data_IF_728052069400
#
_entry.id   IF_728052069400
#
_cell.length_a   1.000
_cell.length_b   1.000
_cell.length_c   1.000
_cell.angle_alpha   90.00
_cell.angle_beta   90.00
_cell.angle_gamma   90.00
#
_symmetry.space_group_name_H-M   'P 1'
#
loop_
_entity.id
_entity.type
_entity.pdbx_description
1 polymer ?
#
# COMPACT_ATOMS: atom_id res chain seq x y z
N UNK A 1 34.88 -9.65 -17.90
CA UNK A 1 33.61 -10.77 -17.12
C UNK A 1 33.16 -10.20 -16.17
N UNK A 2 32.43 -9.52 -15.70
CA UNK A 2 31.59 -9.16 -14.80
C UNK A 2 30.33 -7.95 -14.80
N UNK A 3 29.49 -9.32 -15.07
CA UNK A 3 27.76 -8.50 -15.25
C UNK A 3 27.59 -8.18 -14.11
N UNK A 4 27.24 -7.38 -13.39
CA UNK A 4 26.55 -6.58 -12.36
C UNK A 4 25.37 -6.02 -12.50
N UNK A 5 24.35 -6.61 -12.50
CA UNK A 5 22.95 -5.92 -12.69
C UNK A 5 22.65 -5.71 -11.14
N UNK A 6 21.99 -5.13 -10.85
CA UNK A 6 20.89 -5.13 -9.29
C UNK A 6 19.69 -4.87 -10.05
N UNK A 7 18.50 -5.78 -10.22
CA UNK A 7 17.39 -5.88 -9.34
C UNK A 7 16.65 -4.61 -8.53
N UNK A 8 15.78 -4.83 -9.67
CA UNK A 8 14.86 -5.16 -9.22
C UNK A 8 14.00 -3.78 -7.77
N UNK A 9 12.80 -3.33 -7.93
CA UNK A 9 11.71 -2.57 -7.10
C UNK A 9 12.18 -2.92 -5.72
N UNK A 10 11.52 -1.85 -4.92
CA UNK A 10 10.13 -1.44 -4.57
C UNK A 10 9.83 -0.14 -4.49
N UNK A 11 9.04 0.76 -5.26
CA UNK A 11 7.32 0.44 -5.48
C UNK A 11 6.81 0.78 -3.78
N UNK A 12 7.01 1.72 -3.31
CA UNK A 12 5.88 1.89 -1.56
C UNK A 12 5.38 3.17 -0.76
N UNK A 13 6.13 3.96 -2.23
CA UNK A 13 5.08 5.26 -1.13
C UNK A 13 4.07 5.76 -1.47
N UNK A 14 2.67 5.23 -2.19
CA UNK A 14 1.54 5.34 -2.02
C UNK A 14 0.67 3.97 -0.91
N UNK A 15 1.77 3.17 -0.79
CA UNK A 15 1.42 2.31 0.43
C UNK A 15 0.95 2.53 1.65
N UNK A 16 2.40 3.33 2.19
CA UNK A 16 2.24 3.62 3.70
C UNK A 16 0.78 4.22 4.00
N UNK A 17 0.19 5.42 3.17
CA UNK A 17 -0.58 5.96 3.37
C UNK A 17 -1.91 5.14 3.13
N UNK A 18 -2.18 4.27 2.41
CA UNK A 18 -2.77 3.29 2.04
C UNK A 18 -3.26 2.46 3.17
N UNK A 19 -1.90 2.04 3.91
CA UNK A 19 -2.07 1.28 4.78
C UNK A 19 -2.59 1.94 6.10
N UNK A 20 -2.09 2.90 6.31
CA UNK A 20 -2.69 3.98 7.78
C UNK A 20 -4.18 3.58 7.40
N UNK A 21 -4.87 4.34 6.06
CA UNK A 21 -6.11 4.50 6.25
C UNK A 21 -6.63 2.98 6.07
N UNK A 22 -6.18 2.08 6.04
CA UNK A 22 -7.00 0.90 6.02
C UNK A 22 -6.49 0.02 7.62
N UNK A 23 -5.70 0.47 7.97
CA UNK A 23 -5.55 0.39 9.66
C UNK A 23 -6.60 1.19 10.48
N UNK A 24 -6.93 2.34 10.00
CA UNK A 24 -7.50 3.15 11.40
C UNK A 24 -9.00 2.58 10.66
N UNK A 25 -9.47 2.32 9.55
CA UNK A 25 -10.62 2.10 9.03
C UNK A 25 -10.82 0.75 10.00
N UNK A 26 -9.82 -0.41 9.96
CA UNK A 26 -9.73 -1.29 10.74
C UNK A 26 -10.36 -1.28 12.34
N UNK A 27 -9.56 -0.30 12.80
CA UNK A 27 -10.13 -0.08 14.07
C UNK A 27 -11.75 0.96 13.85
N UNK A 28 -11.96 1.28 13.41
CA UNK A 28 -13.36 2.24 13.08
C UNK A 28 -14.67 0.82 12.87
N UNK A 29 -14.01 0.12 11.80
CA UNK A 29 -15.00 -0.99 11.44
C UNK A 29 -15.35 -2.21 13.36
N UNK A 30 -14.05 -2.58 13.81
CA UNK A 30 -14.37 -3.48 15.04
C UNK A 30 -15.11 -2.62 16.50
N UNK A 31 -14.98 -1.23 16.37
CA UNK A 31 -15.70 -0.41 16.83
C UNK A 31 -17.12 -0.71 16.59
N UNK A 32 -17.23 -0.25 15.63
CA UNK A 32 -18.40 -0.68 15.22
C UNK A 32 -19.85 -1.84 15.00
N UNK A 33 -18.64 -2.98 14.82
CA UNK A 33 -18.62 -4.45 15.71
C UNK A 33 -18.74 -4.58 16.86
N UNK A 34 -18.91 -3.73 17.60
CA UNK A 34 -18.73 -4.15 19.16
C UNK A 34 -20.69 -3.58 19.60
N UNK A 35 -20.46 -2.13 19.13
CA UNK A 35 -21.60 -1.31 19.07
C UNK A 35 -23.12 -2.14 18.73
N UNK A 36 -22.59 -2.71 17.03
CA UNK A 36 -23.98 -3.19 16.41
C UNK A 36 -24.03 -4.82 17.60
N UNK A 37 -23.24 -5.85 17.68
CA UNK A 37 -23.43 -6.74 19.03
C UNK A 37 -23.69 -6.29 20.31
N UNK A 38 -23.64 -5.11 20.63
CA UNK A 38 -24.16 -4.21 22.03
C UNK A 38 -25.51 -4.37 21.91
N UNK A 39 -26.11 -3.49 20.81
CA UNK A 39 -27.66 -3.41 20.28
C UNK A 39 -28.46 -4.99 20.27
N UNK A 40 -27.61 -5.53 19.67
CA UNK A 40 -28.35 -6.81 18.88
C UNK A 40 -28.95 -7.95 20.31
N UNK A 41 -27.79 -7.57 21.33
CA UNK A 41 -27.71 -7.81 22.42
C UNK A 41 -29.47 -7.10 23.61
N UNK A 42 -29.17 -6.27 23.36
CA UNK A 42 -30.10 -5.41 24.01
C UNK A 42 -31.83 -5.54 23.50
N UNK A 43 -31.45 -5.75 21.94
CA UNK A 43 -32.73 -6.17 21.34
C UNK A 43 -33.29 -7.49 21.57
N UNK A 44 -32.28 -8.50 21.94
CA UNK A 44 -32.67 -9.99 22.11
C UNK A 44 -33.37 -9.63 23.64
N UNK A 45 -32.61 -8.83 24.44
CA UNK A 45 -33.06 -9.04 25.95
C UNK A 45 -34.59 -8.24 25.91
N UNK A 46 -35.12 -7.40 25.20
CA UNK A 46 -36.39 -6.79 25.32
C UNK A 46 -37.19 -7.98 24.15
N UNK A 47 -36.96 -8.37 23.81
CA UNK A 47 -37.67 -9.04 23.01
C UNK A 47 -37.48 -10.88 23.90
N UNK A 48 -36.93 -10.85 24.78
CA UNK A 48 -36.72 -12.60 25.15
C UNK A 48 -38.23 -13.30 26.45
N UNK A 49 -39.05 -12.85 25.62
CA UNK A 49 -40.49 -13.44 26.18
C UNK A 49 -40.66 -14.57 25.58
N UNK A 50 -40.04 -15.04 25.11
CA UNK A 50 -40.23 -16.64 24.16
C UNK A 50 -39.01 -17.39 23.87
N UNK A 51 -37.82 -17.12 24.65
CA UNK A 51 -36.57 -18.45 24.43
C UNK A 51 -36.63 -19.29 25.76
N UNK A 52 -36.19 -20.30 25.32
CA UNK A 52 -35.51 -20.93 25.89
C UNK A 52 -34.60 -20.93 27.02
N UNK A 53 -34.48 -21.26 28.29
CA UNK A 53 -33.34 -20.70 29.38
C UNK A 53 -32.01 -21.19 28.82
N UNK A 54 -31.83 -22.18 28.53
CA UNK A 54 -30.91 -23.00 27.94
C UNK A 54 -29.88 -22.23 26.73
N UNK A 55 -31.06 -21.58 25.95
CA UNK A 55 -30.45 -21.58 24.57
C UNK A 55 -29.97 -19.95 24.74
N UNK A 56 -30.46 -19.15 25.76
CA UNK A 56 -30.33 -17.82 26.17
C UNK A 56 -28.93 -17.74 27.13
N UNK A 57 -28.53 -18.72 27.84
CA UNK A 57 -27.40 -19.09 28.04
C UNK A 57 -26.12 -19.02 27.49
N UNK A 58 -26.33 -20.29 26.12
CA UNK A 58 -25.30 -20.29 25.66
C UNK A 58 -25.40 -19.13 24.48
N UNK A 59 -26.17 -18.23 24.18
CA UNK A 59 -25.78 -16.96 23.06
C UNK A 59 -25.58 -16.05 24.56
N UNK A 60 -25.25 -15.92 25.15
CA UNK A 60 -25.13 -15.21 26.23
C UNK A 60 -23.39 -15.33 26.69
N UNK A 61 -23.12 -16.47 26.69
CA UNK A 61 -21.62 -17.04 26.71
C UNK A 61 -20.92 -16.77 25.07
N UNK A 62 -21.40 -16.71 24.14
CA UNK A 62 -20.82 -16.53 22.56
C UNK A 62 -20.72 -15.02 23.01
N UNK A 63 -21.74 -14.35 22.60
CA UNK A 63 -21.30 -12.68 22.75
C UNK A 63 -20.14 -12.34 23.73
N UNK A 64 -19.98 -12.79 25.33
CA UNK A 64 -19.35 -12.36 26.08
C UNK A 64 -18.17 -12.81 25.66
N UNK A 65 -17.75 -14.25 25.25
CA UNK A 65 -16.39 -14.31 24.34
C UNK A 65 -16.13 -13.39 22.88
N UNK A 66 -16.87 -13.17 22.19
CA UNK A 66 -16.97 -12.19 21.28
C UNK A 66 -16.19 -10.95 21.89
N UNK A 67 -16.92 -10.18 22.75
CA UNK A 67 -16.69 -9.00 23.09
C UNK A 67 -15.46 -8.85 23.56
N UNK A 68 -14.87 -9.73 24.85
CA UNK A 68 -13.57 -10.03 25.02
C UNK A 68 -12.32 -10.21 23.81
N UNK A 69 -12.94 -11.20 22.52
CA UNK A 69 -12.16 -11.60 21.53
C UNK A 69 -11.89 -10.21 20.73
N UNK A 70 -12.93 -9.69 20.59
CA UNK A 70 -12.85 -8.12 19.84
C UNK A 70 -11.99 -6.41 20.39
N UNK A 71 -12.37 -6.91 22.27
CA UNK A 71 -11.46 -5.92 22.72
C UNK A 71 -10.10 -6.21 22.84
N UNK A 72 -9.48 -7.79 22.36
CA UNK A 72 -8.02 -7.71 22.82
C UNK A 72 -7.76 -7.55 20.96
N UNK A 73 -8.40 -7.69 19.87
CA UNK A 73 -8.00 -7.02 18.71
C UNK A 73 -7.71 -5.66 18.66
N UNK A 74 -8.84 -4.80 19.15
CA UNK A 74 -8.23 -3.55 19.46
C UNK A 74 -7.02 -3.18 19.97
N UNK A 75 -6.77 -3.60 21.39
CA UNK A 75 -5.76 -3.35 21.80
C UNK A 75 -4.48 -3.85 21.20
N UNK A 76 -4.24 -4.93 20.38
CA UNK A 76 -3.31 -5.50 19.15
C UNK A 76 -3.71 -4.55 18.14
N UNK A 77 -4.79 -3.88 17.79
CA UNK A 77 -5.14 -2.79 16.33
C UNK A 77 -4.39 -1.57 17.02
N UNK A 78 -4.58 -0.95 17.97
CA UNK A 78 -3.99 0.56 19.00
C UNK A 78 -2.81 0.25 18.68
N UNK A 79 -1.84 -0.93 19.13
CA UNK A 79 -0.67 -0.99 19.76
C UNK A 79 0.09 -0.94 18.04
N UNK A 80 -0.57 -1.29 17.52
CA UNK A 80 0.04 -1.35 15.61
C UNK A 80 -0.59 -0.36 15.17
N UNK A 81 -0.90 1.03 15.48
CA UNK A 81 -1.05 1.83 14.61
C UNK A 81 -0.49 2.97 14.39
N UNK A 82 -0.22 2.48 13.21
CA UNK A 82 1.10 3.34 12.24
C UNK A 82 1.30 4.72 12.97
N UNK A 83 2.93 5.04 13.66
CA UNK A 83 2.63 6.47 13.83
C UNK A 83 2.66 7.09 15.59
N UNK A 84 2.28 5.93 16.00
CA UNK A 84 1.55 5.94 17.54
C UNK A 84 3.22 6.57 18.57
N UNK A 85 4.24 6.60 18.12
CA UNK A 85 5.71 6.47 18.47
C UNK A 85 6.32 7.79 17.70
N UNK A 86 5.71 8.57 16.62
CA UNK A 86 6.39 9.73 15.80
C UNK A 86 5.51 10.82 16.17
N UNK A 87 6.51 11.97 16.22
CA UNK A 87 5.69 13.42 16.38
C UNK A 87 5.20 13.55 14.97
N UNK A 88 4.31 14.92 14.88
CA UNK A 88 3.70 15.33 13.75
C UNK A 88 4.79 15.84 13.10
N UNK A 89 5.73 16.80 13.58
CA UNK A 89 6.50 16.89 13.28
C UNK A 89 7.38 16.39 12.63
N UNK A 90 8.13 14.84 13.01
CA UNK A 90 8.87 13.69 12.42
C UNK A 90 8.57 13.64 11.44
N UNK A 91 7.02 13.19 11.09
CA UNK A 91 6.20 12.10 9.47
C UNK A 91 6.39 13.73 9.00
N UNK A 92 5.96 14.80 9.36
CA UNK A 92 6.39 15.60 8.13
C UNK A 92 7.24 15.89 8.20
N UNK A 93 9.02 16.10 8.35
CA UNK A 93 10.12 15.69 7.91
C UNK A 93 10.39 14.58 7.25
N UNK A 94 9.78 13.47 7.64
CA UNK A 94 10.06 11.97 6.99
C UNK A 94 9.35 12.55 5.65
N UNK A 95 8.16 12.75 5.27
CA UNK A 95 7.34 13.06 4.08
C UNK A 95 8.05 14.04 3.33
N UNK A 96 9.27 15.05 4.03
CA UNK A 96 9.99 16.31 3.06
C UNK A 96 10.84 15.82 2.45
N UNK A 97 11.69 14.48 3.43
CA UNK A 97 12.87 13.61 3.21
C UNK A 97 12.18 13.08 1.67
N UNK A 98 11.54 12.00 1.72
CA UNK A 98 11.11 11.19 0.84
C UNK A 98 10.85 12.03 -0.46
N UNK A 99 10.19 13.14 -0.02
CA UNK A 99 9.92 13.98 -1.35
C UNK A 99 11.06 13.87 -2.57
N UNK A 100 12.02 14.94 -1.50
CA UNK A 100 13.62 15.01 -2.26
C UNK A 100 14.02 13.59 -2.60
N UNK A 101 14.37 12.76 -2.30
CA UNK A 101 14.70 11.73 -2.52
C UNK A 101 13.63 10.83 -3.72
N UNK A 102 12.25 11.52 -4.13
CA UNK A 102 11.66 10.87 -4.69
C UNK A 102 11.76 12.11 -6.26
N UNK A 103 12.20 12.93 -6.03
CA UNK A 103 12.84 14.13 -7.06
C UNK A 103 13.82 14.02 -7.83
N UNK A 104 14.98 13.52 -6.40
CA UNK A 104 16.43 12.96 -7.12
C UNK A 104 16.46 12.05 -7.88
N UNK A 105 15.27 10.36 -7.75
CA UNK A 105 15.25 9.70 -8.47
C UNK A 105 14.55 9.83 -10.01
N UNK A 106 13.54 10.59 -9.84
CA UNK A 106 12.90 11.28 -11.09
C UNK A 106 14.13 11.72 -11.89
N UNK A 107 14.57 12.62 -11.50
CA UNK A 107 15.85 13.22 -12.52
C UNK A 107 16.99 12.81 -12.49
N UNK A 108 16.95 11.27 -12.19
CA UNK A 108 18.24 10.41 -12.83
C UNK A 108 17.51 9.65 -13.83
N UNK A 109 16.68 9.36 -13.51
CA UNK A 109 15.41 8.65 -14.07
C UNK A 109 15.52 8.95 -15.79
N UNK A 110 14.71 10.54 -15.76
CA UNK A 110 14.72 11.17 -17.05
C UNK A 110 16.20 11.48 -17.48
N UNK A 111 17.27 11.68 -17.07
CA UNK A 111 18.58 11.37 -17.88
C UNK A 111 18.68 10.22 -18.67
N UNK A 112 18.73 9.07 -17.47
CA UNK A 112 18.88 7.32 -18.21
C UNK A 112 17.47 7.15 -19.74
N UNK A 113 16.73 8.03 -19.44
CA UNK A 113 15.45 7.65 -21.22
C UNK A 113 16.38 9.35 -21.59
N UNK A 114 16.63 10.30 -21.05
CA UNK A 114 17.20 11.15 -22.56
C UNK A 114 18.39 10.39 -23.40
N UNK A 115 19.28 9.75 -21.95
CA UNK A 115 20.65 9.16 -22.68
C UNK A 115 20.47 7.80 -24.07
N UNK A 116 19.22 7.48 -23.17
CA UNK A 116 18.36 6.11 -24.06
C UNK A 116 18.20 6.49 -25.64
N UNK A 117 17.36 7.55 -25.75
CA UNK A 117 16.82 8.09 -27.00
C UNK A 117 18.02 9.24 -27.80
N UNK A 118 18.74 9.68 -27.39
CA UNK A 118 20.16 10.07 -27.79
C UNK A 118 20.80 8.76 -28.49
N UNK A 119 21.16 8.20 -27.37
CA UNK A 119 21.82 6.61 -28.20
C UNK A 119 21.24 5.74 -29.51
N UNK A 120 19.62 5.82 -29.16
CA UNK A 120 18.45 5.64 -30.15
C UNK A 120 18.85 6.19 -31.27
N UNK A 121 18.65 7.50 -31.18
CA UNK A 121 19.04 8.38 -32.61
C UNK A 121 20.32 8.07 -33.30
N UNK A 122 21.50 8.19 -32.61
CA UNK A 122 22.82 7.96 -33.29
C UNK A 122 22.56 6.53 -34.16
N UNK A 123 22.19 5.50 -33.50
CA UNK A 123 21.83 4.24 -33.85
C UNK A 123 21.13 4.24 -35.14
N UNK A 124 20.26 4.79 -35.35
CA UNK A 124 19.02 5.26 -36.30
C UNK A 124 19.92 6.26 -37.35
N UNK A 125 20.79 7.06 -36.72
CA UNK A 125 21.38 7.93 -38.42
C UNK A 125 22.33 6.56 -38.71
N UNK A 126 23.11 6.31 -37.89
CA UNK A 126 24.31 5.40 -38.34
C UNK A 126 23.96 4.44 -39.75
N UNK A 127 22.80 3.60 -38.90
CA UNK A 127 22.15 2.99 -39.82
C UNK A 127 21.40 3.38 -41.47
N UNK A 128 21.10 4.95 -41.27
CA UNK A 128 20.76 5.44 -42.30
C UNK A 128 21.66 5.55 -43.09
N UNK A 129 22.77 5.79 -42.80
CA UNK A 129 23.94 5.89 -43.52
C UNK A 129 24.72 4.96 -44.29
N UNK A 130 24.24 3.81 -43.45
CA UNK A 130 24.88 2.62 -44.24
C UNK A 130 23.99 2.09 -45.18
N UNK A 131 22.94 2.12 -44.68
CA UNK A 131 22.20 2.14 -46.22
C UNK A 131 21.52 2.53 -47.44
N UNK A 132 21.91 4.27 -46.73
CA UNK A 132 22.41 5.30 -47.92
C UNK A 132 23.31 4.91 -48.73
N UNK A 133 24.71 4.54 -48.40
CA UNK A 133 26.11 3.70 -48.78
C UNK A 133 25.94 3.05 -49.37
N UNK A 134 24.79 2.07 -49.03
CA UNK A 134 25.15 0.80 -50.13
C UNK A 134 24.06 0.91 -51.28
N UNK A 135 22.41 1.87 -50.86
CA UNK A 135 22.15 2.14 -52.14
C UNK A 135 22.75 3.02 -53.27
N UNK A 136 24.42 3.85 -52.85
CA UNK A 136 25.19 4.52 -53.41
C UNK A 136 25.63 3.47 -54.56
N UNK A 137 26.12 2.74 -53.93
CA UNK A 137 27.20 1.21 -54.32
C UNK A 137 26.64 0.86 -55.43
N UNK A 138 25.02 0.25 -55.34
CA UNK A 138 24.01 -0.67 -56.47
C UNK A 138 24.21 0.83 -57.54
N UNK A 139 24.13 1.69 -57.67
CA UNK A 139 23.82 2.29 -58.72
C UNK A 139 25.17 2.32 -60.12
N UNK A 140 26.33 2.25 -59.30
CA UNK A 140 27.35 2.49 -60.13
C UNK A 140 28.15 0.90 -60.38
N UNK A 141 27.63 0.08 -60.71
CA UNK A 141 27.43 -1.02 -61.43
C UNK A 141 26.40 -0.75 -62.56
#
# INVERSE_FOLDING_TARGET
>A
MQNSSPSAKPETLPEATSINMDRITQLQQSIDRIVSIFLSVLDKLNNTNLQDPQQFKIDQQEIVHDICTNAKQIDLLIDSLPGKDHSENDQIENVQSLEQELQEANEEYKKSIQNAESLLKQILDTISIIAKDQSSSNNYE
#
